data_IF_379159384025
#
_entry.id   IF_379159384025
#
_cell.length_a   1.000
_cell.length_b   1.000
_cell.length_c   1.000
_cell.angle_alpha   90.00
_cell.angle_beta   90.00
_cell.angle_gamma   90.00
#
_symmetry.space_group_name_H-M   'P 1'
#
loop_
_entity.id
_entity.type
_entity.pdbx_description
1 polymer ?
#
# COMPACT_ATOMS: atom_id res chain seq x y z
N UNK A 1 5.02 -24.61 4.76
CA UNK A 1 4.25 -23.26 5.08
C UNK A 1 3.47 -23.10 3.81
N UNK A 2 2.74 -23.16 3.26
CA UNK A 2 2.13 -22.31 1.59
C UNK A 2 1.97 -20.81 2.29
N UNK A 3 2.29 -19.89 1.77
CA UNK A 3 2.28 -18.45 1.38
C UNK A 3 0.93 -18.21 1.37
N UNK A 4 0.18 -17.28 2.26
CA UNK A 4 -1.19 -16.76 1.99
C UNK A 4 -1.04 -15.41 1.94
N UNK A 5 -1.94 -14.95 0.76
CA UNK A 5 -1.89 -13.79 0.25
C UNK A 5 -3.38 -13.13 0.14
N UNK A 6 -3.77 -12.05 0.53
CA UNK A 6 -5.16 -11.24 0.08
C UNK A 6 -4.92 -10.15 -0.82
N UNK A 7 -5.73 -10.43 -1.63
CA UNK A 7 -5.70 -9.22 -2.56
C UNK A 7 -6.23 -8.40 -2.18
N UNK A 8 -5.68 -6.62 -2.14
CA UNK A 8 -7.01 -5.87 -1.79
C UNK A 8 -6.45 -4.45 -2.30
N UNK A 9 -7.50 -4.45 -2.91
CA UNK A 9 -7.75 -3.35 -4.35
C UNK A 9 -7.50 -1.85 -3.37
N UNK A 10 -6.77 -0.76 -4.11
CA UNK A 10 -6.49 0.68 -3.24
C UNK A 10 -7.00 1.64 -4.38
N UNK A 11 -8.09 2.52 -3.77
CA UNK A 11 -8.35 3.60 -4.74
C UNK A 11 -7.29 4.00 -5.38
N UNK A 12 -7.18 4.43 -7.20
CA UNK A 12 -6.53 5.45 -7.64
C UNK A 12 -7.15 6.87 -7.49
N UNK A 13 -6.35 8.00 -7.87
CA UNK A 13 -7.08 9.04 -8.13
C UNK A 13 -8.11 9.31 -9.46
N UNK A 14 -8.08 10.35 -9.98
CA UNK A 14 -9.06 10.30 -11.42
C UNK A 14 -7.68 10.38 -12.39
N UNK A 15 -6.60 10.72 -12.05
CA UNK A 15 -5.28 10.57 -13.05
C UNK A 15 -4.86 9.25 -13.27
N UNK A 16 -4.84 8.21 -12.48
CA UNK A 16 -4.46 7.09 -12.10
C UNK A 16 -2.95 6.87 -10.65
N UNK A 17 -3.29 7.96 -10.40
CA UNK A 17 -2.08 8.08 -8.83
C UNK A 17 -2.35 7.35 -8.09
N UNK A 18 -1.60 6.75 -7.17
CA UNK A 18 -2.27 6.12 -5.86
C UNK A 18 -1.12 7.08 -4.58
N UNK A 19 -2.10 7.19 -3.87
CA UNK A 19 -1.29 7.95 -2.31
C UNK A 19 -0.30 7.50 -1.64
N UNK A 20 0.62 7.77 -1.39
CA UNK A 20 1.64 7.42 -0.13
C UNK A 20 1.82 8.74 0.68
N UNK A 21 2.67 8.01 1.85
CA UNK A 21 3.24 8.99 2.85
C UNK A 21 4.80 7.94 2.84
N UNK A 22 5.29 9.25 3.24
CA UNK A 22 6.86 8.86 3.59
C UNK A 22 7.06 8.59 4.64
N UNK A 23 7.92 7.53 5.11
CA UNK A 23 8.24 7.16 6.45
C UNK A 23 9.19 7.78 7.17
N UNK A 24 9.40 8.82 6.53
CA UNK A 24 10.44 9.58 7.86
C UNK A 24 10.33 11.34 7.86
N UNK A 25 9.53 11.62 7.16
CA UNK A 25 8.86 13.04 6.36
C UNK A 25 7.54 13.19 6.85
N UNK A 26 6.55 12.33 7.00
CA UNK A 26 5.32 12.08 7.08
C UNK A 26 4.63 12.67 5.72
N UNK A 27 5.25 13.12 5.04
CA UNK A 27 4.67 13.86 3.45
C UNK A 27 4.23 12.47 2.67
N UNK A 28 2.46 13.44 2.69
CA UNK A 28 2.05 12.46 1.58
C UNK A 28 2.19 13.43 0.06
N UNK A 29 2.48 12.57 -0.79
CA UNK A 29 2.96 12.90 -2.37
C UNK A 29 1.85 11.18 -3.11
N UNK A 30 1.75 11.46 -4.44
CA UNK A 30 0.93 10.03 -5.34
C UNK A 30 2.68 9.83 -5.84
N UNK A 31 2.28 8.36 -6.43
CA UNK A 31 3.02 8.16 -7.67
C UNK A 31 2.29 7.82 -8.45
N UNK A 32 2.21 7.54 -9.98
CA UNK A 32 1.79 6.76 -11.03
C UNK A 32 2.29 5.34 -10.93
N UNK A 33 0.51 4.61 -11.23
CA UNK A 33 0.43 3.60 -10.88
C UNK A 33 0.54 2.98 -12.80
N UNK A 34 1.68 1.67 -12.73
CA UNK A 34 1.71 1.14 -13.95
C UNK A 34 1.01 0.19 -13.78
N UNK A 35 0.56 -0.52 -15.09
CA UNK A 35 -0.41 -1.59 -15.00
C UNK A 35 0.99 -2.79 -15.13
N UNK A 36 0.03 -4.17 -15.08
CA UNK A 36 1.67 -4.94 -14.63
C UNK A 36 2.00 -5.34 -16.14
N UNK A 37 3.46 -5.43 -16.20
CA UNK A 37 4.30 -5.66 -17.24
C UNK A 37 3.96 -4.17 -18.26
N UNK A 38 4.02 -3.30 -17.90
CA UNK A 38 4.33 -1.94 -18.59
C UNK A 38 5.32 -1.68 -18.80
N UNK A 39 6.22 -1.73 -20.32
CA UNK A 39 7.79 -1.66 -20.57
C UNK A 39 8.00 -0.07 -20.17
N UNK A 40 7.24 0.79 -19.79
CA UNK A 40 7.93 2.19 -19.52
C UNK A 40 7.73 2.06 -17.89
N UNK A 41 7.63 1.24 -17.30
CA UNK A 41 7.66 1.25 -15.99
C UNK A 41 8.98 1.19 -15.32
N UNK A 42 9.65 1.92 -14.33
CA UNK A 42 11.08 2.11 -13.48
C UNK A 42 11.13 0.85 -12.74
N UNK A 43 12.26 -0.38 -13.07
CA UNK A 43 12.22 -1.27 -11.83
C UNK A 43 13.39 -0.97 -10.68
N UNK A 44 12.74 -0.43 -9.80
CA UNK A 44 13.34 -0.02 -8.69
C UNK A 44 13.49 -0.72 -7.35
N UNK A 45 14.74 -0.86 -6.85
CA UNK A 45 15.16 -1.99 -5.62
C UNK A 45 14.76 -0.53 -4.36
N UNK A 46 14.33 0.80 -4.45
CA UNK A 46 14.26 1.21 -2.86
C UNK A 46 13.98 2.73 -4.03
N UNK A 47 13.06 3.30 -3.17
CA UNK A 47 11.93 4.39 -3.75
C UNK A 47 12.63 5.79 -2.76
N UNK A 48 12.60 7.03 -3.37
CA UNK A 48 13.14 8.16 -2.68
C UNK A 48 11.99 9.20 -2.32
N UNK A 49 11.78 9.78 -1.53
CA UNK A 49 10.89 10.48 -1.14
C UNK A 49 11.04 11.98 -1.90
N UNK A 50 10.00 11.98 -2.59
CA UNK A 50 10.01 13.06 -3.58
C UNK A 50 9.89 14.87 -2.73
N UNK A 51 9.85 15.09 -1.82
CA UNK A 51 9.58 16.22 -0.74
C UNK A 51 10.81 16.24 0.29
N UNK A 52 11.68 15.04 0.74
CA UNK A 52 12.47 14.94 1.34
C UNK A 52 14.23 14.74 1.53
N UNK A 53 13.70 13.54 0.04
CA UNK A 53 14.65 13.14 -0.79
C UNK A 53 15.18 11.34 -0.07
N UNK A 54 14.46 11.41 1.20
CA UNK A 54 14.97 10.43 2.04
C UNK A 54 14.46 8.93 1.07
N UNK A 55 15.52 7.94 1.11
CA UNK A 55 15.10 6.67 0.66
C UNK A 55 14.66 5.99 1.61
N UNK A 56 13.71 5.06 1.18
CA UNK A 56 13.17 3.71 2.11
C UNK A 56 12.56 2.52 0.81
N UNK A 57 12.55 1.38 1.66
CA UNK A 57 12.14 0.06 0.55
C UNK A 57 10.71 0.41 -0.11
N UNK A 58 10.34 -0.10 -1.57
CA UNK A 58 9.35 -0.67 -1.75
C UNK A 58 7.91 -0.53 -0.91
N UNK A 59 8.00 -1.36 -0.45
CA UNK A 59 6.81 -1.66 0.47
C UNK A 59 6.36 -0.64 1.79
N UNK A 60 7.46 0.17 1.94
CA UNK A 60 7.59 1.31 3.04
C UNK A 60 6.42 2.88 2.90
N UNK A 61 5.53 2.61 2.29
CA UNK A 61 5.41 4.00 1.34
C UNK A 61 4.04 4.40 1.84
N UNK A 62 2.95 3.45 2.69
CA UNK A 62 1.74 3.28 3.25
C UNK A 62 1.48 4.22 4.18
N UNK A 63 0.15 5.14 3.63
CA UNK A 63 -0.29 5.82 4.75
C UNK A 63 -1.12 4.83 5.84
N UNK A 64 -1.45 5.44 7.27
CA UNK A 64 -1.92 4.88 8.33
C UNK A 64 -3.36 4.61 7.61
N UNK A 65 -4.05 5.33 6.75
CA UNK A 65 -5.23 4.87 6.94
C UNK A 65 -5.62 3.68 5.36
N UNK A 66 -4.39 3.88 4.73
CA UNK A 66 -4.10 2.25 3.64
C UNK A 66 -4.11 1.08 4.88
N UNK A 67 -3.06 1.48 5.95
CA UNK A 67 -2.47 0.22 6.52
C UNK A 67 -3.90 -0.07 7.28
N UNK A 68 -4.89 0.60 8.10
CA UNK A 68 -5.94 0.31 8.81
C UNK A 68 -7.06 -0.26 7.71
N UNK A 69 -7.31 0.00 6.48
CA UNK A 69 -7.83 -0.49 5.88
C UNK A 69 -7.50 -1.79 4.68
N UNK A 70 -5.96 -1.98 4.80
CA UNK A 70 -5.77 -3.21 4.51
C UNK A 70 -6.26 -4.42 5.25
N UNK A 71 -6.06 -3.94 7.00
CA UNK A 71 -6.36 -4.45 7.93
C UNK A 71 -7.13 -5.31 8.40
N UNK A 72 -8.78 -4.30 7.40
CA UNK A 72 -10.33 -4.26 7.92
C UNK A 72 -10.75 -5.17 6.66
N UNK A 73 -9.85 -5.06 5.37
CA UNK A 73 -10.52 -5.88 4.47
C UNK A 73 -9.98 -7.20 4.56
N UNK A 74 -8.82 -7.23 4.81
CA UNK A 74 -8.22 -8.62 4.91
C UNK A 74 -8.33 -9.53 6.14
N UNK A 75 -9.64 -9.11 7.48
CA UNK A 75 -9.36 -9.72 8.42
C UNK A 75 -10.39 -10.97 8.12
N UNK A 76 -11.69 -10.74 7.84
CA UNK A 76 -12.35 -12.08 7.49
C UNK A 76 -11.79 -12.87 6.65
N UNK A 77 -11.38 -13.51 5.84
CA UNK A 77 -10.39 -14.12 5.34
C UNK A 77 -9.31 -14.49 5.60
N UNK A 78 -8.60 -13.81 6.74
CA UNK A 78 -7.64 -13.79 8.00
C UNK A 78 -8.24 -15.33 8.80
N UNK A 79 -9.75 -14.78 9.42
CA UNK A 79 -10.36 -15.55 10.29
C UNK A 79 -10.91 -16.67 9.46
N UNK A 80 -11.13 -16.82 8.31
CA UNK A 80 -11.57 -17.61 7.58
C UNK A 80 -10.03 -19.01 7.70
N UNK A 81 -9.03 -18.68 6.96
CA UNK A 81 -8.18 -19.63 7.01
C UNK A 81 -7.42 -20.03 8.61
N UNK A 82 -7.93 -19.40 9.05
CA UNK A 82 -7.21 -19.76 10.75
C UNK A 82 -8.30 -20.73 11.61
N UNK A 83 -9.56 -20.83 10.70
CA UNK A 83 -11.17 -21.39 11.55
C UNK A 83 -10.64 -22.88 11.26
N UNK A 84 -10.45 -22.76 9.67
CA UNK A 84 -10.22 -23.92 8.88
C UNK A 84 -8.91 -25.06 9.34
N UNK A 85 -7.56 -24.27 9.49
CA UNK A 85 -6.63 -25.04 9.79
C UNK A 85 -6.89 -25.57 11.00
N UNK A 86 -7.41 -24.64 12.24
CA UNK A 86 -7.71 -25.34 13.57
C UNK A 86 -8.62 -26.21 13.29
N UNK A 87 -9.58 -26.11 12.52
CA UNK A 87 -10.60 -27.58 12.67
C UNK A 87 -9.83 -28.40 11.68
N UNK A 88 -9.01 -28.18 10.95
CA UNK A 88 -8.30 -30.10 10.36
C UNK A 88 -7.54 -30.48 11.56
N UNK A 89 -6.28 -29.66 11.90
CA UNK A 89 -6.02 -29.62 13.14
C UNK A 89 -6.52 -30.91 14.00
N UNK A 90 -7.90 -30.48 14.34
CA UNK A 90 -8.41 -31.26 15.54
C UNK A 90 -9.21 -32.80 15.08
N UNK A 91 -9.34 -32.41 13.39
CA UNK A 91 -10.26 -33.76 12.73
C UNK A 91 -9.59 -35.57 13.29
N UNK A 92 -8.04 -35.42 12.63
CA UNK A 92 -7.85 -36.67 13.50
C UNK A 92 -7.30 -36.87 14.61
N UNK A 93 -7.74 -35.87 16.04
CA UNK A 93 -7.52 -36.21 17.16
C UNK A 93 -8.66 -37.21 18.06
N UNK A 94 -8.20 -38.38 17.82
CA UNK A 94 -9.56 -39.73 18.39
C UNK A 94 -9.96 -38.97 20.05
N UNK A 95 -11.15 -39.19 19.97
CA UNK A 95 -11.82 -38.43 21.86
C UNK A 95 -11.47 -36.85 22.02
N UNK A 96 -11.62 -36.16 21.09
CA UNK A 96 -11.39 -34.47 21.45
C UNK A 96 -12.73 -34.28 20.33
N UNK A 97 -13.95 -33.98 20.95
CA UNK A 97 -15.46 -33.11 20.19
C UNK A 97 -14.64 -31.61 20.19
N UNK A 98 -14.38 -30.95 19.10
CA UNK A 98 -13.68 -29.37 18.89
C UNK A 98 -15.12 -29.16 18.25
N UNK A 99 -15.50 -28.01 19.35
CA UNK A 99 -17.03 -26.81 19.25
C UNK A 99 -16.22 -25.73 18.97
N UNK A 100 -16.34 -25.49 17.55
CA UNK A 100 -15.84 -24.00 17.21
C UNK A 100 -17.07 -23.50 18.18
N UNK A 101 -16.48 -21.90 18.85
CA UNK A 101 -17.44 -21.14 19.78
C UNK A 101 -17.08 -19.98 18.27
N UNK A 102 -18.14 -18.97 17.84
CA UNK A 102 -18.44 -18.46 16.88
C UNK A 102 -17.65 -16.77 17.49
N UNK A 103 -17.36 -17.05 18.48
CA UNK A 103 -16.60 -15.76 18.95
C UNK A 103 -14.65 -15.95 18.49
N UNK A 104 -14.79 -16.61 18.01
CA UNK A 104 -13.45 -16.90 17.73
C UNK A 104 -13.00 -16.56 16.57
N UNK A 105 -12.72 -14.92 16.12
CA UNK A 105 -12.74 -14.45 14.93
C UNK A 105 -12.20 -13.19 15.29
N UNK A 106 -11.00 -12.75 14.64
CA UNK A 106 -10.46 -10.98 14.70
C UNK A 106 -11.15 -9.99 14.93
N UNK A 107 -12.22 -10.19 15.06
CA UNK A 107 -13.36 -9.23 15.22
C UNK A 107 -13.63 -7.74 15.00
N UNK A 108 -12.48 -7.78 13.58
CA UNK A 108 -12.17 -6.19 12.88
C UNK A 108 -13.38 -5.63 12.13
N UNK A 109 -13.76 -4.20 13.15
CA UNK A 109 -15.08 -3.63 12.59
C UNK A 109 -14.70 -3.81 10.00
N UNK A 110 -15.60 -3.53 10.09
CA UNK A 110 -15.26 -3.52 8.60
C UNK A 110 -14.77 -1.43 8.63
N UNK A 111 -13.94 -1.46 7.68
CA UNK A 111 -13.20 -0.16 7.10
C UNK A 111 -14.01 0.51 6.54
N UNK A 112 -13.59 1.98 7.02
CA UNK A 112 -14.37 3.03 6.16
C UNK A 112 -13.79 3.17 4.53
N UNK A 113 -14.39 3.39 3.81
CA UNK A 113 -14.07 3.01 2.17
C UNK A 113 -12.87 4.36 1.98
N UNK A 114 -11.13 4.16 1.68
CA UNK A 114 -10.85 4.98 1.26
C UNK A 114 -11.36 5.82 0.08
N UNK A 115 -10.94 6.77 0.26
CA UNK A 115 -11.55 7.80 -1.12
C UNK A 115 -10.23 8.75 -1.35
N UNK A 116 -10.16 8.65 -2.84
CA UNK A 116 -8.82 9.43 -3.07
C UNK A 116 -8.97 11.03 -3.75
N UNK A 117 -8.85 11.50 -3.24
CA UNK A 117 -8.66 13.20 -3.74
C UNK A 117 -8.68 13.46 -4.64
N UNK A 118 -8.43 14.42 -5.73
CA UNK A 118 -7.59 15.15 -6.90
C UNK A 118 -7.25 16.63 -5.88
N UNK A 119 -5.73 16.57 -5.26
CA UNK A 119 -5.85 17.55 -3.96
C UNK A 119 -4.32 17.74 -4.50
N UNK A 120 -3.63 17.63 -5.72
CA UNK A 120 -2.30 17.71 -5.39
C UNK A 120 -1.81 17.99 -6.95
N UNK A 121 -1.15 18.41 -7.37
CA UNK A 121 -0.21 19.05 -8.72
C UNK A 121 0.90 17.82 -9.31
N UNK A 122 0.80 17.30 -10.55
CA UNK A 122 1.47 16.05 -11.53
C UNK A 122 3.28 16.78 -11.52
N UNK A 123 3.79 16.78 -11.33
CA UNK A 123 5.64 16.79 -11.91
C UNK A 123 6.35 15.99 -12.15
N UNK A 124 6.60 16.32 -13.38
CA UNK A 124 7.43 15.23 -13.90
C UNK A 124 9.34 15.30 -13.99
N UNK A 125 9.93 14.33 -13.43
CA UNK A 125 11.08 14.13 -12.98
C UNK A 125 12.14 14.40 -14.11
N UNK A 126 13.00 15.07 -14.57
CA UNK A 126 13.95 15.46 -15.93
C UNK A 126 14.62 14.22 -15.85
N UNK A 127 14.65 13.35 -15.18
CA UNK A 127 15.74 12.24 -15.21
C UNK A 127 14.48 11.06 -15.39
N UNK A 128 13.55 10.84 -15.22
CA UNK A 128 12.68 9.66 -15.09
C UNK A 128 11.50 10.13 -15.45
N UNK A 129 10.96 10.86 -17.14
CA UNK A 129 10.00 11.09 -17.34
C UNK A 129 8.19 10.59 -17.09
N UNK A 130 9.26 8.99 -17.20
CA UNK A 130 7.81 8.22 -17.57
C UNK A 130 7.61 7.95 -15.86
N UNK A 131 7.93 8.38 -15.02
CA UNK A 131 7.62 7.94 -13.60
C UNK A 131 6.91 9.57 -12.87
N UNK A 132 6.16 9.97 -12.85
CA UNK A 132 5.70 11.29 -12.39
C UNK A 132 4.78 10.93 -11.08
N UNK A 133 5.08 11.86 -10.64
CA UNK A 133 4.49 12.33 -9.32
C UNK A 133 3.63 13.42 -9.35
N UNK A 134 2.48 13.20 -7.97
CA UNK A 134 1.65 14.43 -7.52
C UNK A 134 1.85 14.73 -6.38
N UNK A 135 2.35 15.96 -6.37
CA UNK A 135 2.59 16.66 -4.38
C UNK A 135 2.04 17.96 -4.23
N UNK A 136 2.06 18.20 -2.97
CA UNK A 136 1.04 19.68 -3.05
C UNK A 136 1.93 20.52 -3.75
N UNK A 137 0.93 21.72 -3.58
CA UNK A 137 1.34 22.72 -4.67
C UNK A 137 2.70 23.71 -4.04
N UNK A 138 2.54 23.64 -2.29
CA UNK A 138 3.75 24.39 -1.77
C UNK A 138 5.00 24.30 -1.96
N UNK A 139 5.22 22.40 -2.34
CA UNK A 139 6.09 21.72 -2.16
C UNK A 139 7.31 21.71 -3.66
N UNK A 140 7.09 22.73 -4.66
CA UNK A 140 7.57 22.68 -5.92
C UNK A 140 8.62 23.14 -6.16
N UNK A 141 9.33 23.85 -5.02
CA UNK A 141 10.39 24.86 -5.07
C UNK A 141 11.51 23.99 -5.21
N UNK A 142 11.52 22.50 -4.54
CA UNK A 142 12.29 21.35 -4.42
C UNK A 142 12.46 20.41 -3.69
N UNK A 143 12.14 19.37 -5.40
CA UNK A 143 11.77 18.19 -5.52
C UNK A 143 13.18 17.22 -5.50
N UNK A 144 12.21 15.69 -5.03
CA UNK A 144 13.21 14.96 -5.59
C UNK A 144 12.86 13.70 -6.38
N UNK A 145 13.82 13.08 -7.19
CA UNK A 145 12.95 12.05 -8.61
C UNK A 145 12.85 10.95 -7.26
N UNK A 146 11.44 9.65 -7.56
CA UNK A 146 10.94 8.81 -6.80
C UNK A 146 12.57 7.81 -7.27
N UNK A 147 12.63 7.41 -8.24
CA UNK A 147 13.68 6.96 -8.72
C UNK A 147 15.03 6.28 -8.39
N UNK A 148 15.34 7.78 -8.57
CA UNK A 148 16.98 7.75 -8.15
C UNK A 148 17.19 9.01 -7.00
N UNK A 149 16.36 9.57 -6.52
CA UNK A 149 16.63 10.54 -5.30
C UNK A 149 17.05 11.89 -5.96
N UNK A 150 17.68 11.84 -7.55
CA UNK A 150 18.38 13.19 -7.89
C UNK A 150 17.17 14.79 -7.74
N UNK A 151 17.93 15.67 -7.15
CA UNK A 151 17.07 16.88 -7.01
C UNK A 151 16.62 17.55 -8.25
N UNK A 152 15.34 18.12 -7.88
CA UNK A 152 14.62 18.87 -9.63
C UNK A 152 13.78 19.67 -9.02
N UNK A 153 13.39 21.05 -9.93
CA UNK A 153 12.37 21.86 -9.36
C UNK A 153 11.55 21.83 -10.69
N UNK A 154 10.58 21.83 -10.43
CA UNK A 154 9.13 21.85 -10.88
C UNK A 154 8.80 23.39 -11.66
#
# INVERSE_FOLDING_TARGET
>A
MDDFSVPVSIPLDSDGFLRRECPTCEGEFKWFSHDEGDPDAEVAEQYFCPLCGVPAGCDSWWTPAQLAYMQGVAAPEIDRVIRESIGDAFRGIRGVTFRQNADFGLGTPTPDPLVEPDDMIIVEPPCHPNEPVKVPEAATARLYCLVCGAPFAA
#
